data_IF_843994066819
#
_entry.id   IF_843994066819
#
_cell.length_a   1.000
_cell.length_b   1.000
_cell.length_c   1.000
_cell.angle_alpha   90.00
_cell.angle_beta   90.00
_cell.angle_gamma   90.00
#
_symmetry.space_group_name_H-M   'P 1'
#
loop_
_entity.id
_entity.type
_entity.pdbx_description
1 polymer ?
#
# COMPACT_ATOMS: atom_id res chain seq x y z
N UNK A 1 8.09 -15.08 -24.46
CA UNK A 1 8.17 -15.32 -23.34
C UNK A 1 6.38 -15.21 -23.15
N UNK A 2 6.25 -16.33 -22.89
CA UNK A 2 4.57 -16.96 -22.13
C UNK A 2 4.28 -15.80 -21.37
N UNK A 3 2.64 -15.78 -21.94
CA UNK A 3 2.67 -14.29 -20.51
C UNK A 3 1.91 -15.60 -19.68
N UNK A 4 2.13 -14.98 -18.59
CA UNK A 4 1.44 -16.08 -17.51
C UNK A 4 0.45 -15.31 -16.89
N UNK A 5 -0.77 -16.27 -16.80
CA UNK A 5 -1.80 -16.47 -16.76
C UNK A 5 -2.25 -16.54 -14.70
N UNK A 6 -3.50 -15.90 -14.68
CA UNK A 6 -3.96 -16.31 -12.79
C UNK A 6 -4.21 -17.42 -12.74
N UNK A 7 -4.53 -18.44 -13.70
CA UNK A 7 -4.88 -20.38 -13.59
C UNK A 7 -3.70 -21.08 -13.98
N UNK A 8 -2.74 -20.42 -14.15
CA UNK A 8 -1.10 -21.03 -14.26
C UNK A 8 -0.69 -21.68 -12.78
N UNK A 9 -0.13 -23.03 -13.29
CA UNK A 9 0.73 -23.11 -11.69
C UNK A 9 1.77 -22.66 -11.86
N UNK A 10 1.72 -21.82 -10.47
CA UNK A 10 2.97 -20.94 -9.84
C UNK A 10 3.97 -21.22 -9.06
N UNK A 11 5.23 -21.96 -9.60
CA UNK A 11 6.67 -22.07 -9.50
C UNK A 11 7.08 -21.07 -8.88
N UNK A 12 8.21 -21.17 -7.97
CA UNK A 12 8.43 -20.49 -7.21
C UNK A 12 9.07 -19.13 -8.11
N UNK A 13 9.56 -19.51 -9.30
CA UNK A 13 10.37 -18.70 -10.31
C UNK A 13 9.41 -17.95 -11.14
N UNK A 14 8.23 -18.10 -11.14
CA UNK A 14 6.45 -17.96 -12.00
C UNK A 14 6.21 -16.88 -10.63
N UNK A 15 5.69 -16.99 -9.96
CA UNK A 15 5.35 -16.37 -9.31
C UNK A 15 6.04 -14.65 -8.87
N UNK A 16 7.76 -15.28 -8.91
CA UNK A 16 8.61 -14.09 -8.39
C UNK A 16 8.64 -12.98 -9.77
N UNK A 17 8.65 -13.66 -11.09
CA UNK A 17 8.04 -13.02 -11.82
C UNK A 17 7.01 -12.08 -12.37
N UNK A 18 5.90 -12.86 -11.68
CA UNK A 18 4.43 -12.36 -12.03
C UNK A 18 4.62 -11.05 -11.04
N UNK A 19 4.97 -11.27 -9.58
CA UNK A 19 4.65 -10.46 -8.47
C UNK A 19 6.11 -9.39 -8.88
N UNK A 20 7.21 -9.14 -9.02
CA UNK A 20 8.29 -7.90 -9.55
C UNK A 20 7.62 -7.10 -10.01
N UNK A 21 6.60 -6.63 -10.98
CA UNK A 21 6.15 -5.72 -11.14
C UNK A 21 5.64 -4.92 -10.25
N UNK A 22 4.67 -5.60 -9.56
CA UNK A 22 4.25 -4.58 -8.45
C UNK A 22 4.76 -4.34 -7.03
N UNK A 23 6.47 -5.35 -6.96
CA UNK A 23 7.03 -4.77 -6.17
C UNK A 23 7.54 -4.04 -6.42
N UNK A 24 7.81 -3.28 -7.62
CA UNK A 24 9.04 -2.92 -8.45
C UNK A 24 8.22 -1.19 -8.40
N UNK A 25 6.55 -1.22 -8.49
CA UNK A 25 6.16 -0.26 -8.36
C UNK A 25 5.57 0.17 -7.21
N UNK A 26 5.59 -0.50 -6.14
CA UNK A 26 5.55 0.06 -4.92
C UNK A 26 6.93 0.77 -4.30
N UNK A 27 8.06 0.29 -4.56
CA UNK A 27 9.90 1.10 -4.27
C UNK A 27 9.57 1.94 -4.69
N UNK A 28 8.63 1.93 -6.32
CA UNK A 28 9.27 3.40 -7.21
C UNK A 28 7.80 4.70 -6.62
N UNK A 29 6.99 4.04 -6.20
CA UNK A 29 6.36 5.14 -5.06
C UNK A 29 6.94 5.68 -4.40
N UNK A 30 7.61 4.65 -3.37
CA UNK A 30 8.14 5.30 -2.17
C UNK A 30 9.26 5.96 -2.69
N UNK A 31 9.90 5.85 -3.48
CA UNK A 31 11.15 6.61 -4.07
C UNK A 31 10.78 7.94 -4.11
N UNK A 32 9.53 7.85 -5.45
CA UNK A 32 9.50 9.31 -6.40
C UNK A 32 8.68 10.10 -4.49
N UNK A 33 7.87 9.61 -4.02
CA UNK A 33 7.36 10.48 -2.36
C UNK A 33 8.52 11.04 -1.78
N UNK A 34 9.93 9.95 -1.45
CA UNK A 34 10.34 10.51 -0.60
C UNK A 34 11.50 11.94 -1.69
N UNK A 35 11.63 12.06 -2.92
CA UNK A 35 11.93 12.88 -3.74
C UNK A 35 11.46 14.13 -3.85
N UNK A 36 9.62 14.21 -4.01
CA UNK A 36 9.05 15.15 -3.85
C UNK A 36 9.03 15.87 -2.29
N UNK A 37 9.45 14.49 -1.52
CA UNK A 37 9.33 15.37 -0.66
C UNK A 37 10.86 16.66 0.17
N UNK A 38 11.89 16.23 -0.81
CA UNK A 38 12.68 16.58 -1.20
C UNK A 38 13.08 17.84 -1.43
N UNK A 39 12.62 18.28 -2.66
CA UNK A 39 11.72 19.23 -3.67
C UNK A 39 11.25 20.28 -2.30
N UNK A 40 9.71 20.22 -1.61
CA UNK A 40 9.17 20.92 -1.00
C UNK A 40 10.33 21.32 0.36
N UNK A 41 11.17 20.45 0.48
CA UNK A 41 11.97 20.96 2.09
C UNK A 41 13.13 21.89 1.60
N UNK A 42 13.71 21.74 0.20
CA UNK A 42 14.66 22.63 -0.17
C UNK A 42 14.29 23.91 -0.49
N UNK A 43 13.52 23.93 -1.25
CA UNK A 43 13.06 25.17 -2.74
C UNK A 43 11.47 25.67 -1.86
N UNK A 44 10.53 24.85 -0.97
CA UNK A 44 9.43 25.84 -0.61
C UNK A 44 9.54 26.07 0.43
N UNK A 45 10.45 26.14 1.30
CA UNK A 45 10.78 26.95 2.81
C UNK A 45 10.70 25.60 4.02
N UNK A 46 11.01 25.96 5.17
CA UNK A 46 10.48 25.50 6.75
C UNK A 46 9.33 25.25 6.73
N UNK A 47 8.41 26.63 6.38
CA UNK A 47 7.14 26.53 7.26
C UNK A 47 6.17 26.13 6.16
N UNK A 48 6.43 26.15 4.84
CA UNK A 48 5.41 25.31 3.60
C UNK A 48 5.68 23.62 3.78
N UNK A 49 7.12 23.26 4.19
CA UNK A 49 6.67 21.63 4.18
C UNK A 49 6.70 21.26 5.30
N UNK A 50 6.05 21.92 6.80
CA UNK A 50 5.47 21.85 8.04
C UNK A 50 4.15 21.81 7.89
N UNK A 51 4.08 22.87 7.09
CA UNK A 51 2.15 22.82 6.54
C UNK A 51 1.95 21.99 5.47
N UNK A 52 2.26 21.29 4.74
CA UNK A 52 2.23 19.71 3.37
C UNK A 52 2.11 19.07 4.39
N UNK A 53 3.08 18.75 5.76
CA UNK A 53 3.01 17.54 6.28
C UNK A 53 1.65 17.41 7.53
N UNK A 54 1.20 18.88 7.41
CA UNK A 54 0.20 18.82 8.47
C UNK A 54 -1.03 18.43 7.90
N UNK A 55 -1.39 18.72 6.41
CA UNK A 55 -2.61 18.73 5.94
C UNK A 55 -2.69 16.91 5.31
N UNK A 56 -1.28 16.54 4.97
CA UNK A 56 -1.14 15.28 4.60
C UNK A 56 -2.26 13.90 5.12
N UNK A 57 -2.07 13.89 6.04
CA UNK A 57 -3.13 12.61 6.75
C UNK A 57 -4.66 12.72 6.39
N UNK A 58 -4.87 14.00 6.78
CA UNK A 58 -6.42 14.14 5.61
C UNK A 58 -6.20 13.83 4.54
N UNK A 59 -5.57 14.18 3.32
CA UNK A 59 -5.43 13.35 1.68
C UNK A 59 -5.22 12.46 1.92
N UNK A 60 -4.30 11.80 2.98
CA UNK A 60 -3.88 10.32 2.63
C UNK A 60 -5.45 9.18 3.13
N UNK A 61 -6.01 10.08 3.73
CA UNK A 61 -7.46 9.39 4.66
C UNK A 61 -8.28 9.48 3.19
N UNK A 62 -8.35 10.52 2.56
CA UNK A 62 -9.72 10.75 1.29
C UNK A 62 -8.63 9.72 0.42
N UNK A 63 -7.81 9.81 -0.24
CA UNK A 63 -7.06 8.67 -0.48
C UNK A 63 -7.33 7.53 -0.44
N UNK A 64 -7.16 6.91 0.61
CA UNK A 64 -7.17 5.37 1.56
C UNK A 64 -8.86 4.85 0.77
N UNK A 65 -9.74 5.58 0.30
CA UNK A 65 -10.55 5.14 -0.67
C UNK A 65 -10.29 4.31 -1.50
N UNK A 66 -9.48 4.85 -2.46
CA UNK A 66 -9.22 4.22 -3.92
C UNK A 66 -8.33 2.93 -3.28
N UNK A 67 -7.69 2.74 -2.03
CA UNK A 67 -7.09 1.16 -1.90
C UNK A 67 -8.04 0.31 -1.14
N UNK A 68 -9.12 1.50 -0.44
CA UNK A 68 -10.42 0.30 -0.44
C UNK A 68 -10.89 -0.27 -1.83
N UNK A 69 -11.40 0.29 -2.44
CA UNK A 69 -12.14 -0.19 -3.51
C UNK A 69 -11.51 -0.87 -4.55
N UNK A 70 -10.13 -0.67 -4.67
CA UNK A 70 -8.89 -1.49 -5.32
C UNK A 70 -8.96 -2.38 -4.98
N UNK A 71 -8.46 -2.72 -3.85
CA UNK A 71 -8.32 -4.22 -3.30
C UNK A 71 -9.27 -5.13 -2.50
N UNK A 72 -10.35 -4.54 -2.25
CA UNK A 72 -12.01 -5.62 -2.35
C UNK A 72 -12.59 -5.56 -3.36
N UNK A 73 -12.23 -4.63 -4.21
CA UNK A 73 -12.79 -5.07 -5.64
C UNK A 73 -12.38 -5.54 -6.58
N UNK A 74 -10.76 -6.11 -6.42
CA UNK A 74 -10.12 -6.74 -7.12
C UNK A 74 -10.06 -7.98 -6.69
N UNK A 75 -10.32 -9.06 -5.36
CA UNK A 75 -10.66 -9.97 -5.26
C UNK A 75 -11.90 -10.14 -5.09
N UNK A 76 -13.13 -9.56 -5.37
CA UNK A 76 -14.11 -10.19 -6.47
C UNK A 76 -14.62 -10.31 -7.41
N UNK A 77 -13.56 -9.48 -8.21
CA UNK A 77 -13.39 -9.65 -9.72
C UNK A 77 -12.80 -10.25 -9.73
N UNK A 78 -11.56 -10.71 -9.06
CA UNK A 78 -10.38 -11.91 -9.24
C UNK A 78 -11.40 -13.64 -8.86
N UNK A 79 -11.90 -13.48 -7.88
CA UNK A 79 -13.23 -14.83 -7.49
C UNK A 79 -13.74 -15.25 -8.66
N UNK A 80 -14.57 -14.05 -9.32
CA UNK A 80 -15.17 -14.22 -10.75
C UNK A 80 -14.78 -15.01 -11.61
N UNK A 81 -13.66 -14.14 -11.77
CA UNK A 81 -12.78 -14.55 -13.29
C UNK A 81 -12.55 -16.50 -12.76
N UNK A 82 -12.24 -16.46 -11.59
CA UNK A 82 -11.77 -18.25 -11.18
C UNK A 82 -13.10 -19.00 -11.12
N UNK A 83 -14.20 -18.88 -11.06
CA UNK A 83 -15.68 -18.88 -11.29
C UNK A 83 -15.77 -19.60 -12.65
N UNK A 84 -15.18 -19.01 -13.68
CA UNK A 84 -15.40 -18.78 -15.40
C UNK A 84 -16.51 -17.88 -15.00
N UNK A 85 -16.41 -16.84 -14.40
CA UNK A 85 -17.98 -16.19 -14.75
C UNK A 85 -17.06 -14.87 -14.89
N UNK A 86 -16.38 -14.54 -16.25
CA UNK A 86 -15.70 -13.37 -16.88
C UNK A 86 -16.91 -12.03 -17.41
N UNK A 87 -18.30 -12.01 -17.64
CA UNK A 87 -18.99 -11.36 -17.44
C UNK A 87 -19.22 -10.71 -16.34
N UNK A 88 -19.81 -11.64 -15.20
CA UNK A 88 -19.42 -10.63 -14.12
C UNK A 88 -18.17 -10.17 -13.34
N UNK A 89 -17.50 -10.80 -14.11
CA UNK A 89 -16.26 -10.26 -13.39
C UNK A 89 -16.05 -8.48 -14.07
N UNK A 90 -16.15 -8.63 -15.39
CA UNK A 90 -16.13 -7.28 -16.37
C UNK A 90 -17.14 -6.51 -15.46
N UNK A 91 -18.33 -7.06 -15.27
CA UNK A 91 -19.63 -5.76 -14.73
C UNK A 91 -18.95 -5.60 -13.68
N UNK A 92 -18.18 -6.21 -12.18
CA UNK A 92 -18.00 -6.05 -11.27
C UNK A 92 -16.66 -4.74 -11.20
N UNK A 93 -15.75 -5.16 -12.55
CA UNK A 93 -14.83 -4.20 -12.68
C UNK A 93 -15.26 -2.81 -13.14
N UNK A 94 -15.94 -2.96 -14.19
CA UNK A 94 -16.73 -1.75 -14.09
C UNK A 94 -17.35 -0.72 -13.21
N UNK A 95 -18.28 -1.68 -12.60
CA UNK A 95 -18.95 -1.23 -10.96
C UNK A 95 -17.56 -0.09 -10.18
N UNK A 96 -16.27 -1.02 -10.04
CA UNK A 96 -15.37 -0.37 -9.08
C UNK A 96 -15.13 0.83 -9.62
N UNK A 97 -14.96 0.55 -10.71
CA UNK A 97 -14.38 2.11 -11.45
C UNK A 97 -15.62 3.00 -11.26
N UNK A 98 -16.95 2.59 -11.71
CA UNK A 98 -18.29 4.09 -11.18
C UNK A 98 -18.02 4.56 -10.01
N UNK A 99 -18.05 3.42 -8.98
CA UNK A 99 -18.19 3.96 -7.42
C UNK A 99 -16.33 4.57 -7.26
N UNK A 100 -15.45 4.44 -7.35
CA UNK A 100 -14.56 5.34 -7.41
C UNK A 100 -14.44 6.53 -7.64
N UNK A 101 -15.19 6.89 -9.13
CA UNK A 101 -15.61 8.04 -9.87
C UNK A 101 -16.74 8.89 -8.84
N UNK A 102 -17.72 8.27 -8.40
CA UNK A 102 -18.57 8.34 -7.69
C UNK A 102 -18.46 9.02 -6.49
N UNK A 103 -17.42 8.59 -5.41
CA UNK A 103 -16.99 8.39 -3.88
C UNK A 103 -15.91 9.60 -4.31
N UNK A 104 -14.97 9.34 -5.54
CA UNK A 104 -14.01 10.94 -5.39
C UNK A 104 -14.84 11.79 -5.83
N UNK A 105 -15.56 12.35 -6.29
CA UNK A 105 -16.32 13.91 -6.85
C UNK A 105 -16.96 13.73 -5.12
N UNK A 106 -17.66 12.89 -4.34
CA UNK A 106 -17.98 13.23 -3.08
C UNK A 106 -17.25 13.80 -2.42
N UNK A 107 -16.09 13.28 -2.22
CA UNK A 107 -14.79 13.23 -1.33
C UNK A 107 -14.08 14.36 -1.55
N UNK A 108 -14.03 14.72 -2.94
CA UNK A 108 -13.51 15.98 -3.63
C UNK A 108 -14.40 17.00 -2.69
N UNK A 109 -15.17 17.20 -3.11
CA UNK A 109 -16.74 18.73 -2.88
C UNK A 109 -16.35 18.29 -1.26
N UNK A 110 -16.43 17.33 -0.81
CA UNK A 110 -16.16 17.20 1.22
C UNK A 110 -14.66 17.65 1.81
N UNK A 111 -13.97 17.44 1.06
CA UNK A 111 -12.51 17.66 1.41
C UNK A 111 -12.34 19.16 0.93
N UNK A 112 -12.43 19.63 0.09
CA UNK A 112 -12.63 21.14 -0.55
C UNK A 112 -13.48 22.09 0.37
N UNK A 113 -14.34 21.92 1.07
CA UNK A 113 -15.41 22.29 1.98
C UNK A 113 -15.28 22.53 3.34
N UNK A 114 -14.06 21.45 4.26
CA UNK A 114 -13.76 21.33 5.20
C UNK A 114 -11.72 21.46 5.48
N UNK A 115 -11.32 21.56 4.34
CA UNK A 115 -9.65 21.76 4.33
C UNK A 115 -9.36 22.85 5.39
N UNK A 116 -9.73 24.02 5.16
CA UNK A 116 -9.81 24.58 6.56
C UNK A 116 -9.91 24.55 8.20
N UNK A 117 -10.97 23.94 8.25
CA UNK A 117 -11.51 23.24 9.33
C UNK A 117 -10.67 22.33 9.80
N UNK A 118 -10.04 21.52 8.68
CA UNK A 118 -9.09 20.39 9.43
C UNK A 118 -7.72 20.72 9.64
N UNK A 119 -7.14 21.91 9.00
CA UNK A 119 -6.25 22.32 8.80
C UNK A 119 -6.12 23.44 10.43
N UNK A 120 -7.15 23.80 10.50
CA UNK A 120 -7.03 24.39 12.20
C UNK A 120 -7.00 23.41 13.33
N UNK A 121 -7.83 22.12 12.76
CA UNK A 121 -8.08 21.17 14.05
C UNK A 121 -6.66 20.33 14.10
N UNK A 122 -5.69 20.24 13.22
CA UNK A 122 -5.03 19.43 13.24
C UNK A 122 -3.32 20.71 13.77
N UNK A 123 -4.33 21.57 14.03
CA UNK A 123 -2.92 22.82 14.95
C UNK A 123 -2.16 23.79 14.05
N UNK A 124 -2.88 23.86 12.81
CA UNK A 124 -2.23 24.85 12.55
C UNK A 124 -1.77 26.30 12.57
N UNK A 125 -0.58 26.85 12.71
CA UNK A 125 -0.39 28.04 13.17
C UNK A 125 -0.65 29.60 12.41
N UNK A 126 -1.33 30.53 12.54
CA UNK A 126 -1.84 31.49 11.47
C UNK A 126 -0.80 31.40 10.45
N UNK A 127 0.29 31.51 10.63
CA UNK A 127 1.25 31.36 9.13
C UNK A 127 1.27 29.99 8.59
N UNK A 128 1.07 29.12 8.99
CA UNK A 128 1.06 27.81 8.25
C UNK A 128 -0.07 27.39 7.70
N UNK A 129 -1.12 28.13 8.04
CA UNK A 129 -2.80 27.95 7.42
C UNK A 129 -3.12 28.22 6.25
N UNK A 130 -2.61 29.42 5.75
CA UNK A 130 -2.30 29.69 4.51
C UNK A 130 -2.17 28.21 2.99
N UNK A 131 -1.08 28.12 3.73
CA UNK A 131 -0.02 26.78 2.78
C UNK A 131 -1.15 25.83 3.10
N UNK A 132 -1.86 25.41 3.95
CA UNK A 132 -2.22 24.55 4.34
C UNK A 132 -3.14 23.99 3.20
N UNK A 133 -4.26 25.14 3.44
CA UNK A 133 -5.45 25.47 3.06
C UNK A 133 -5.17 25.21 1.32
N UNK A 134 -3.97 25.83 0.72
CA UNK A 134 -3.80 26.20 -0.95
C UNK A 134 -3.43 24.57 -0.87
N UNK A 135 -2.35 24.41 -0.57
CA UNK A 135 -2.12 22.98 -1.04
C UNK A 135 -2.99 21.65 -0.71
N UNK A 136 -3.87 21.63 0.24
CA UNK A 136 -4.81 21.18 0.30
C UNK A 136 -5.70 21.12 -0.68
N UNK A 137 -6.25 22.24 -0.55
CA UNK A 137 -7.07 22.51 -1.98
C UNK A 137 -6.79 22.09 -3.60
N UNK A 138 -5.67 22.04 -3.74
CA UNK A 138 -5.26 21.88 -5.03
C UNK A 138 -5.29 20.33 -4.99
N UNK A 139 -4.16 19.73 -4.16
CA UNK A 139 -4.60 18.46 -4.15
C UNK A 139 -5.96 17.39 -4.17
N UNK A 140 -6.50 18.04 -3.26
CA UNK A 140 -8.13 17.15 -3.07
C UNK A 140 -8.60 17.39 -4.03
N UNK A 141 -8.60 18.62 -5.30
CA UNK A 141 -9.09 18.86 -6.29
C UNK A 141 -8.77 17.34 -7.57
N UNK A 142 -7.42 17.08 -7.48
CA UNK A 142 -7.05 16.03 -8.34
C UNK A 142 -7.10 14.21 -7.35
N UNK A 143 -7.82 14.32 -6.38
CA UNK A 143 -8.17 13.28 -5.58
C UNK A 143 -8.84 12.31 -6.11
N UNK A 144 -9.59 12.52 -7.30
CA UNK A 144 -10.46 11.60 -7.90
C UNK A 144 -9.41 10.66 -8.54
N UNK A 145 -8.38 10.96 -9.33
CA UNK A 145 -7.74 10.76 -10.31
C UNK A 145 -6.75 10.02 -9.62
N UNK A 146 -6.51 10.46 -7.71
CA UNK A 146 -5.64 9.46 -6.97
C UNK A 146 -5.91 7.90 -7.00
N UNK A 147 -7.48 8.29 -6.49
CA UNK A 147 -8.54 7.09 -6.18
C UNK A 147 -7.99 6.12 -7.58
N UNK A 148 -8.39 6.64 -8.75
CA UNK A 148 -8.80 6.12 -10.08
C UNK A 148 -7.46 4.70 -10.23
N UNK A 149 -6.31 6.22 -9.66
CA UNK A 149 -4.35 5.44 -10.07
C UNK A 149 -4.38 3.98 -8.97
N UNK A 150 -4.42 4.25 -7.54
CA UNK A 150 -4.87 3.18 -6.40
C UNK A 150 -5.71 2.14 -7.31
N UNK A 151 -6.86 2.27 -7.83
CA UNK A 151 -7.72 1.20 -7.88
C UNK A 151 -6.88 0.15 -9.50
N UNK A 152 -6.46 1.06 -10.37
CA UNK A 152 -5.57 0.78 -11.49
C UNK A 152 -4.87 0.07 -11.01
N UNK A 153 -3.85 0.15 -10.05
CA UNK A 153 -3.28 -0.37 -9.75
C UNK A 153 -3.16 -1.62 -9.83
N UNK A 154 -4.12 -2.03 -9.16
CA UNK A 154 -4.78 -2.93 -8.72
C UNK A 154 -5.20 -3.68 -9.31
N UNK A 155 -6.00 -3.43 -10.29
CA UNK A 155 -6.88 -3.91 -11.38
C UNK A 155 -5.98 -4.27 -12.71
N UNK A 156 -5.08 -4.16 -12.80
CA UNK A 156 -3.84 -3.78 -13.85
C UNK A 156 -3.30 -5.56 -13.55
N UNK A 157 -2.97 -5.96 -11.97
CA UNK A 157 -2.85 -7.13 -11.97
C UNK A 157 -3.95 -8.53 -12.28
N UNK A 158 -5.35 -7.99 -11.94
CA UNK A 158 -5.83 -8.91 -11.94
C UNK A 158 -6.29 -9.14 -13.62
N UNK A 159 -6.00 -8.39 -14.24
CA UNK A 159 -5.95 -8.06 -15.78
C UNK A 159 -5.02 -9.08 -16.38
N UNK A 160 -3.75 -9.22 -15.51
CA UNK A 160 -2.90 -10.19 -16.56
C UNK A 160 -1.88 -8.98 -16.81
N UNK A 161 -1.89 -7.90 -16.60
CA UNK A 161 -1.02 -7.00 -17.19
C UNK A 161 -0.09 -5.94 -16.06
N UNK A 162 0.77 -6.70 -15.00
CA UNK A 162 1.34 -6.06 -14.19
C UNK A 162 2.51 -4.89 -14.78
N UNK A 163 3.07 -5.20 -15.73
CA UNK A 163 3.95 -4.31 -16.25
C UNK A 163 3.12 -3.26 -16.64
N UNK A 164 1.91 -2.93 -17.09
CA UNK A 164 1.58 -2.43 -17.22
C UNK A 164 1.15 -1.20 -16.20
N UNK A 165 0.71 -2.02 -14.81
CA UNK A 165 0.49 -1.16 -13.89
C UNK A 165 1.88 -1.02 -13.38
N UNK A 166 3.20 -1.00 -13.64
CA UNK A 166 4.16 -0.58 -13.27
C UNK A 166 4.61 0.25 -14.46
N UNK A 167 4.60 0.63 -15.67
CA UNK A 167 4.67 1.80 -16.79
C UNK A 167 4.19 2.76 -16.29
N UNK A 168 2.27 2.77 -15.92
CA UNK A 168 1.52 3.78 -15.70
C UNK A 168 2.17 4.32 -14.08
N UNK A 169 2.71 3.79 -13.07
CA UNK A 169 2.89 4.24 -12.18
C UNK A 169 4.82 5.11 -12.42
N UNK A 170 5.48 4.72 -13.44
CA UNK A 170 6.86 5.58 -13.65
C UNK A 170 6.01 6.14 -14.06
N UNK A 171 5.58 6.61 -15.52
CA UNK A 171 4.80 7.71 -16.02
C UNK A 171 4.57 8.67 -15.12
N UNK A 172 3.59 8.63 -14.38
CA UNK A 172 2.84 9.43 -13.29
C UNK A 172 4.32 9.81 -12.44
N UNK A 173 4.86 8.92 -11.83
CA UNK A 173 6.14 9.51 -11.05
C UNK A 173 7.01 10.14 -11.37
N UNK A 174 7.38 9.95 -12.71
CA UNK A 174 8.33 10.71 -13.54
C UNK A 174 7.30 12.14 -14.01
N UNK A 175 6.70 12.09 -13.77
CA UNK A 175 5.78 13.66 -14.56
C UNK A 175 6.21 14.15 -13.15
N UNK A 176 5.24 13.41 -12.30
CA UNK A 176 5.64 14.47 -10.58
C UNK A 176 7.23 15.07 -10.42
N UNK A 177 8.17 13.87 -10.53
CA UNK A 177 9.42 14.36 -10.51
C UNK A 177 10.33 15.77 -11.16
N UNK A 178 9.65 15.52 -12.67
CA UNK A 178 9.80 16.15 -13.70
C UNK A 178 8.83 18.04 -13.16
N UNK A 179 7.79 17.65 -12.92
CA UNK A 179 7.13 19.04 -12.50
C UNK A 179 7.70 19.71 -11.44
N UNK A 180 7.74 18.94 -10.56
CA UNK A 180 8.84 19.52 -9.41
C UNK A 180 9.80 20.25 -9.66
N UNK A 181 10.86 19.83 -10.49
CA UNK A 181 11.84 20.48 -10.68
C UNK A 181 11.31 21.73 -11.37
N UNK A 182 10.48 21.34 -12.26
CA UNK A 182 10.19 22.84 -12.91
C UNK A 182 9.59 24.05 -11.95
N UNK A 183 8.72 23.49 -11.57
CA UNK A 183 7.39 24.26 -10.99
C UNK A 183 7.90 24.59 -9.36
N UNK A 184 8.74 23.75 -8.93
CA UNK A 184 8.99 24.13 -7.35
C UNK A 184 10.48 24.39 -7.46
N UNK A 185 11.52 24.38 -8.48
CA UNK A 185 12.63 23.96 -8.53
C UNK A 185 13.02 25.62 -9.70
N UNK A 186 12.04 25.71 -10.78
CA UNK A 186 12.38 26.99 -11.40
C UNK A 186 11.94 27.99 -11.64
N UNK A 187 10.55 27.54 -11.26
CA UNK A 187 9.68 28.53 -11.74
C UNK A 187 9.05 28.89 -10.03
N UNK A 188 9.93 28.45 -9.12
CA UNK A 188 9.40 28.95 -7.68
C UNK A 188 7.97 29.52 -7.10
N UNK A 189 7.34 28.42 -7.63
CA UNK A 189 5.80 27.91 -7.30
C UNK A 189 5.47 28.03 -6.03
N UNK A 190 6.68 27.47 -5.29
CA UNK A 190 6.81 27.09 -3.56
C UNK A 190 5.31 25.99 -3.80
N UNK A 191 4.31 26.02 -2.45
CA UNK A 191 3.78 25.11 -2.52
C UNK A 191 2.35 24.53 -3.23
N UNK A 192 2.17 25.70 -4.20
CA UNK A 192 1.52 25.51 -5.16
C UNK A 192 2.07 24.47 -6.22
N UNK A 193 2.70 25.27 -6.53
CA UNK A 193 3.97 23.86 -7.42
C UNK A 193 3.98 22.35 -7.31
N UNK A 194 4.30 22.06 -5.92
CA UNK A 194 4.05 21.28 -5.71
C UNK A 194 2.96 20.06 -5.76
N UNK A 195 1.51 20.94 -5.56
CA UNK A 195 0.44 20.21 -5.27
C UNK A 195 0.23 20.56 -6.50
N UNK A 196 0.58 21.43 -7.91
CA UNK A 196 0.11 20.87 -9.41
C UNK A 196 0.38 19.50 -9.65
N UNK A 197 2.30 19.58 -9.41
CA UNK A 197 3.09 18.68 -9.97
C UNK A 197 2.30 17.04 -9.43
N UNK A 198 2.01 16.65 -8.43
CA UNK A 198 1.21 15.81 -7.72
C UNK A 198 0.02 15.68 -8.59
N UNK A 199 -1.09 16.76 -8.37
CA UNK A 199 -2.14 16.71 -8.59
C UNK A 199 -2.36 15.84 -10.13
N UNK A 200 -1.43 16.97 -11.26
CA UNK A 200 -1.19 16.59 -12.76
C UNK A 200 -0.65 15.05 -13.03
N UNK A 201 0.17 14.39 -11.93
CA UNK A 201 0.93 12.97 -11.74
C UNK A 201 -0.29 12.43 -12.11
N UNK A 202 -0.84 12.42 -10.88
CA UNK A 202 -1.77 11.44 -10.48
C UNK A 202 -3.07 11.35 -12.03
N UNK A 203 -3.40 12.97 -12.43
CA UNK A 203 -4.20 12.99 -13.85
C UNK A 203 -3.53 11.67 -14.80
N UNK A 204 -2.19 11.72 -14.75
CA UNK A 204 -1.21 10.58 -15.72
C UNK A 204 -1.34 9.20 -14.98
N UNK A 205 -1.31 9.08 -14.01
CA UNK A 205 -1.37 7.49 -13.29
C UNK A 205 -3.34 6.79 -13.21
N UNK A 206 -4.56 7.95 -13.58
CA UNK A 206 -5.32 7.71 -13.74
C UNK A 206 -6.10 7.68 -14.62
N UNK A 207 -5.59 8.77 -15.63
CA UNK A 207 -6.47 8.69 -17.12
C UNK A 207 -5.65 7.65 -18.43
N UNK A 208 -4.45 7.38 -17.82
CA UNK A 208 -3.63 6.74 -18.88
C UNK A 208 -4.61 4.89 -18.88
N UNK A 209 -4.64 4.28 -17.46
CA UNK A 209 -5.27 3.56 -17.43
C UNK A 209 -6.99 3.48 -17.77
N UNK A 210 -7.44 4.22 -17.48
CA UNK A 210 -8.88 4.34 -18.03
C UNK A 210 -9.13 4.47 -19.86
N UNK A 211 -8.40 4.75 -20.26
CA UNK A 211 -8.32 4.89 -21.36
C UNK A 211 -7.81 3.65 -22.19
N UNK A 212 -6.91 3.16 -21.75
CA UNK A 212 -6.50 1.34 -22.15
C UNK A 212 -7.48 0.84 -22.24
N UNK A 213 -8.53 0.46 -20.60
CA UNK A 213 -9.57 -0.06 -20.68
C UNK A 213 -10.58 0.55 -21.24
N UNK A 214 -10.59 1.77 -21.42
CA UNK A 214 -12.08 1.96 -22.45
C UNK A 214 -11.82 1.72 -23.83
N UNK A 215 -10.57 1.83 -24.03
CA UNK A 215 -10.29 1.26 -26.03
C UNK A 215 -10.68 -0.67 -25.89
N UNK A 216 -10.34 -0.84 -26.94
CA UNK A 216 -10.40 -2.88 -27.09
C UNK A 216 -8.97 -2.75 -26.45
N UNK A 217 -8.69 -3.97 -25.90
CA UNK A 217 -7.45 -4.24 -25.77
C UNK A 217 -7.03 -5.75 -25.47
N UNK A 218 -6.35 -6.28 -24.88
CA UNK A 218 -5.52 -7.61 -24.97
C UNK A 218 -5.70 -8.19 -23.08
N UNK A 219 -6.56 -7.58 -22.67
CA UNK A 219 -6.87 -8.09 -21.57
C UNK A 219 -8.04 -8.47 -20.90
N UNK A 220 -8.12 -9.62 -20.03
CA UNK A 220 -9.09 -10.18 -19.94
C UNK A 220 -10.30 -9.29 -19.46
N UNK A 221 -10.04 -7.66 -19.06
CA UNK A 221 -10.62 -7.12 -18.28
C UNK A 221 -11.38 -5.76 -19.24
N UNK A 222 -12.00 -5.31 -18.81
CA UNK A 222 -12.78 -4.33 -20.07
C UNK A 222 -13.99 -3.41 -19.38
N UNK A 223 -13.79 -2.47 -19.65
CA UNK A 223 -15.25 -1.80 -19.10
C UNK A 223 -15.96 -1.78 -19.93
N UNK A 224 -17.22 -2.04 -19.36
CA UNK A 224 -18.92 -2.50 -20.12
C UNK A 224 -19.66 -1.98 -19.56
N UNK A 225 -21.13 -2.02 -20.73
CA UNK A 225 -22.29 -0.95 -20.33
C UNK A 225 -22.56 -1.84 -19.18
N UNK A 226 -22.84 -1.28 -17.65
CA UNK A 226 -23.50 -1.85 -16.08
C UNK A 226 -24.33 -0.95 -15.84
N UNK A 227 -25.57 -1.48 -14.64
CA UNK A 227 -26.04 -0.61 -13.97
C UNK A 227 -25.29 -1.02 -12.62
N UNK A 228 -25.73 -0.30 -11.68
CA UNK A 228 -24.68 0.02 -10.25
C UNK A 228 -25.54 -1.01 -9.29
N UNK A 229 -25.17 -2.36 -8.83
CA UNK A 229 -25.66 -2.82 -7.60
C UNK A 229 -24.98 -3.01 -6.11
N UNK A 230 -25.86 -2.33 -5.57
CA UNK A 230 -25.52 -2.05 -4.30
C UNK A 230 -24.59 -2.74 -3.50
N UNK A 231 -25.17 -4.61 -3.59
CA UNK A 231 -24.47 -5.62 -2.56
C UNK A 231 -22.94 -5.51 -2.98
N UNK A 232 -22.89 -5.66 -4.23
CA UNK A 232 -21.42 -5.95 -4.94
C UNK A 232 -20.41 -5.40 -4.53
N UNK A 233 -20.63 -3.58 -4.22
CA UNK A 233 -20.37 -2.46 -3.87
C UNK A 233 -19.79 -2.64 -2.21
N UNK A 234 -20.55 -2.99 -1.46
CA UNK A 234 -21.16 -2.83 -0.17
C UNK A 234 -19.99 -3.55 0.31
N UNK A 235 -20.44 -4.89 -0.58
CA UNK A 235 -19.35 -6.14 -0.47
C UNK A 235 -17.51 -6.11 -0.52
N UNK A 236 -17.32 -5.30 -1.56
CA UNK A 236 -15.95 -4.98 -2.05
C UNK A 236 -15.46 -3.83 -1.10
N UNK A 237 -16.63 -3.04 -0.96
CA UNK A 237 -15.76 -1.96 0.70
C UNK A 237 -15.47 -2.56 1.53
N UNK A 238 -16.36 -3.18 2.37
CA UNK A 238 -16.42 -4.07 3.37
C UNK A 238 -15.04 -4.74 3.41
N UNK A 239 -14.78 -5.62 2.22
CA UNK A 239 -13.42 -6.59 1.81
C UNK A 239 -12.41 -5.78 1.73
N UNK A 240 -12.51 -4.14 1.20
CA UNK A 240 -10.95 -3.82 1.14
C UNK A 240 -11.19 -2.91 2.55
N UNK A 241 -11.46 -2.62 3.38
CA UNK A 241 -11.81 -1.93 4.51
C UNK A 241 -10.57 -1.59 5.61
N UNK A 242 -9.70 -2.75 5.35
CA UNK A 242 -8.17 -3.23 6.05
C UNK A 242 -7.20 -1.84 5.65
N UNK A 243 -7.48 -1.63 4.38
CA UNK A 243 -6.61 -0.24 3.70
C UNK A 243 -7.12 0.91 4.19
N UNK A 244 -8.06 0.93 4.02
CA UNK A 244 -8.67 2.49 4.37
C UNK A 244 -8.22 2.17 6.31
N UNK A 245 -8.51 1.35 7.13
CA UNK A 245 -8.39 1.11 8.40
C UNK A 245 -6.79 1.84 8.80
N UNK A 246 -5.81 1.06 7.36
CA UNK A 246 -4.54 0.87 7.90
C UNK A 246 -4.47 2.48 8.13
N UNK A 247 -4.46 3.36 6.60
CA UNK A 247 -4.39 4.76 6.55
C UNK A 247 -4.63 5.95 7.54
N UNK A 248 -5.66 5.47 7.94
CA UNK A 248 -6.73 6.09 9.25
C UNK A 248 -5.48 5.79 10.55
N UNK A 249 -5.06 4.66 10.25
CA UNK A 249 -4.33 4.29 11.62
C UNK A 249 -2.96 4.94 11.74
N UNK A 250 -2.22 4.39 10.20
CA UNK A 250 -0.61 5.35 10.16
C UNK A 250 -1.03 6.42 10.67
N UNK A 251 -1.90 7.56 10.42
CA UNK A 251 -1.79 8.84 10.63
C UNK A 251 -2.20 8.83 12.35
N UNK A 252 -2.68 8.30 12.85
CA UNK A 252 -3.26 8.73 14.42
C UNK A 252 -1.64 7.60 15.01
N UNK A 253 -1.05 6.89 14.43
CA UNK A 253 0.29 6.54 15.06
C UNK A 253 1.43 7.37 14.90
N UNK A 254 1.74 8.00 13.71
CA UNK A 254 2.97 8.72 13.33
C UNK A 254 2.57 10.44 14.35
N UNK A 255 1.20 11.01 14.65
CA UNK A 255 1.22 12.00 15.39
C UNK A 255 1.42 11.60 17.28
N UNK A 256 0.93 10.13 17.77
CA UNK A 256 1.51 9.86 18.40
C UNK A 256 2.69 9.55 19.05
N UNK A 257 3.31 8.81 17.54
CA UNK A 257 5.04 9.14 17.83
C UNK A 257 5.99 10.19 18.29
N UNK A 258 5.07 11.29 17.37
CA UNK A 258 5.91 12.46 17.36
C UNK A 258 5.92 13.10 18.81
N UNK A 259 4.56 12.87 19.37
CA UNK A 259 4.54 13.18 20.78
C UNK A 259 5.72 12.65 21.62
N UNK A 260 5.37 11.39 21.66
CA UNK A 260 6.21 10.87 22.49
C UNK A 260 7.84 11.26 22.13
N UNK A 261 8.10 11.17 21.47
CA UNK A 261 9.54 11.54 21.17
C UNK A 261 10.01 12.94 21.36
N UNK A 262 9.07 14.03 21.09
CA UNK A 262 9.35 15.27 21.96
C UNK A 262 9.29 14.95 23.17
N UNK A 263 8.68 14.30 23.88
CA UNK A 263 8.23 14.23 25.30
C UNK A 263 9.71 13.97 26.27
N UNK A 264 10.33 12.85 25.16
CA UNK A 264 11.42 12.10 25.86
C UNK A 264 12.68 12.28 25.17
N UNK A 265 13.24 12.61 24.53
CA UNK A 265 14.17 13.12 23.72
C UNK A 265 14.22 14.33 22.99
N UNK A 266 12.99 14.76 22.64
CA UNK A 266 12.98 16.71 21.88
C UNK A 266 12.91 16.47 20.31
N UNK A 267 13.95 17.55 19.56
CA UNK A 267 13.27 17.74 18.61
C UNK A 267 14.75 16.49 17.83
N UNK A 268 15.81 16.06 18.08
CA UNK A 268 16.85 15.07 17.82
C UNK A 268 15.64 13.84 17.92
N UNK A 269 14.85 13.46 18.75
CA UNK A 269 14.35 12.31 18.35
C UNK A 269 13.24 12.12 17.48
N UNK A 270 12.46 13.22 17.03
CA UNK A 270 11.95 13.50 16.00
C UNK A 270 12.38 13.16 14.35
N UNK A 271 13.61 14.07 14.68
CA UNK A 271 14.57 14.02 13.38
C UNK A 271 14.99 12.51 12.74
N UNK A 272 14.92 11.69 13.96
CA UNK A 272 15.96 10.53 13.91
C UNK A 272 14.99 9.01 13.95
N UNK A 273 13.13 9.41 13.66
CA UNK A 273 12.76 9.19 13.49
C UNK A 273 12.13 9.53 12.03
N UNK A 274 12.14 10.81 11.46
CA UNK A 274 12.00 10.79 10.24
C UNK A 274 13.18 10.30 9.27
N UNK A 275 14.03 10.06 9.67
CA UNK A 275 15.26 9.22 8.72
C UNK A 275 14.84 7.68 8.70
N UNK A 276 13.97 7.19 9.79
CA UNK A 276 13.67 5.99 9.57
C UNK A 276 12.28 5.74 9.00
N UNK A 277 11.39 6.35 8.75
CA UNK A 277 10.35 6.42 8.25
C UNK A 277 10.65 6.68 6.86
N UNK A 278 11.56 7.17 5.99
CA UNK A 278 11.65 7.19 4.51
C UNK A 278 12.05 5.88 4.25
N UNK A 279 13.17 5.17 5.11
CA UNK A 279 13.47 3.42 5.32
C UNK A 279 12.44 2.94 5.23
N UNK A 280 11.67 3.00 5.90
CA UNK A 280 10.35 2.00 6.75
C UNK A 280 10.00 2.21 5.42
N UNK A 281 9.44 3.50 4.47
CA UNK A 281 8.65 3.36 3.27
C UNK A 281 8.94 2.72 1.85
N UNK A 282 10.20 2.15 1.95
CA UNK A 282 10.87 1.25 1.06
C UNK A 282 10.71 -0.12 1.35
N UNK A 283 11.17 0.17 2.59
CA UNK A 283 11.34 -1.55 2.95
C UNK A 283 9.43 -2.56 2.70
N UNK A 284 8.61 -1.73 3.75
CA UNK A 284 7.47 -2.21 3.56
C UNK A 284 6.61 -2.20 2.39
N UNK A 285 7.03 -0.82 1.79
CA UNK A 285 6.97 -0.93 -0.03
C UNK A 285 7.38 -2.48 -0.52
N UNK A 286 8.04 -3.11 -0.24
CA UNK A 286 8.46 -4.63 -0.89
C UNK A 286 7.48 -5.53 -0.53
N UNK A 287 7.10 -5.71 0.65
CA UNK A 287 6.07 -6.35 1.69
C UNK A 287 4.48 -6.41 0.83
N UNK A 288 3.89 -4.80 0.74
CA UNK A 288 2.73 -4.68 -0.07
C UNK A 288 2.71 -4.49 -1.44
N UNK A 289 3.84 -4.71 -2.17
CA UNK A 289 4.19 -4.69 -3.26
C UNK A 289 3.37 -6.54 -3.74
N UNK A 290 4.02 -7.17 -2.85
CA UNK A 290 4.07 -8.61 -3.21
C UNK A 290 3.15 -9.06 -2.48
N UNK A 291 2.39 -8.48 -1.74
CA UNK A 291 1.14 -8.96 -1.45
C UNK A 291 -0.24 -8.47 -2.40
N UNK A 292 -0.53 -7.20 -2.74
CA UNK A 292 -0.71 -7.04 -3.68
C UNK A 292 -0.63 -7.98 -5.18
N UNK A 293 0.31 -8.32 -5.30
CA UNK A 293 0.57 -8.60 -6.77
C UNK A 293 0.29 -10.01 -6.43
N UNK A 294 -0.22 -10.71 -5.22
CA UNK A 294 -0.68 -12.05 -5.13
C UNK A 294 -1.48 -12.41 -4.98
N UNK A 295 -2.46 -11.49 -4.56
CA UNK A 295 -4.15 -11.46 -3.96
C UNK A 295 -5.02 -11.74 -5.10
N UNK A 296 -4.65 -11.25 -6.57
CA UNK A 296 -5.48 -11.35 -7.75
C UNK A 296 -5.06 -13.07 -8.24
N UNK A 297 -4.03 -13.68 -7.97
CA UNK A 297 -4.25 -15.04 -7.96
C UNK A 297 -4.49 -16.15 -6.89
N UNK A 298 -4.48 -15.49 -5.73
CA UNK A 298 -5.24 -16.07 -4.59
C UNK A 298 -6.04 -15.77 -4.64
N UNK A 299 -7.03 -14.86 -5.47
CA UNK A 299 -8.49 -14.85 -5.64
C UNK A 299 -9.08 -15.47 -6.33
N UNK A 300 -8.69 -15.65 -7.32
CA UNK A 300 -9.15 -16.81 -8.45
C UNK A 300 -9.08 -17.77 -8.30
N UNK A 301 -7.76 -18.03 -7.20
CA UNK A 301 -7.78 -20.07 -7.57
C UNK A 301 -8.74 -20.56 -5.96
N UNK A 302 -9.13 -19.22 -5.37
CA UNK A 302 -10.19 -19.91 -3.96
C UNK A 302 -11.71 -19.68 -4.91
N UNK A 303 -11.78 -18.64 -6.43
CA UNK A 303 -13.00 -18.45 -6.93
C UNK A 303 -13.07 -19.81 -7.66
N UNK A 304 -11.49 -20.35 -8.31
CA UNK A 304 -11.67 -21.85 -9.18
C UNK A 304 -12.00 -23.15 -7.97
N UNK A 305 -11.89 -22.91 -6.87
CA UNK A 305 -11.79 -24.31 -6.06
C UNK A 305 -10.50 -24.85 -5.76
N UNK A 306 -9.64 -24.63 -6.48
CA UNK A 306 -8.32 -24.80 -6.43
C UNK A 306 -7.87 -24.81 -5.44
N UNK A 307 -7.77 -25.47 -4.30
CA UNK A 307 -7.39 -25.96 -2.67
C UNK A 307 -5.45 -26.12 -3.04
N UNK A 308 -5.24 -26.56 -4.08
CA UNK A 308 -3.76 -27.14 -4.20
C UNK A 308 -2.80 -25.67 -4.69
N UNK A 309 -3.20 -25.14 -5.31
CA UNK A 309 -2.74 -23.83 -5.62
C UNK A 309 -2.84 -22.45 -4.81
N UNK A 310 -3.97 -22.83 -3.89
CA UNK A 310 -4.12 -21.43 -2.67
C UNK A 310 -3.42 -21.94 -1.89
N UNK A 311 -2.94 -23.19 -1.52
CA UNK A 311 -1.90 -23.96 -0.44
C UNK A 311 -0.63 -23.46 -0.57
N UNK A 312 -0.41 -24.09 -2.06
CA UNK A 312 0.97 -23.66 -2.46
C UNK A 312 1.61 -21.80 -2.61
N UNK A 313 0.42 -21.42 -2.86
CA UNK A 313 0.47 -19.90 -2.65
C UNK A 313 1.11 -19.31 -1.16
N UNK A 314 0.18 -20.02 -0.07
CA UNK A 314 0.00 -19.97 1.07
C UNK A 314 1.49 -19.56 1.86
N UNK A 315 1.99 -21.05 1.49
CA UNK A 315 3.15 -21.96 1.21
C UNK A 315 4.45 -20.70 1.04
N UNK A 316 4.43 -20.52 -0.67
CA UNK A 316 5.34 -19.67 -0.65
C UNK A 316 5.72 -18.44 -0.51
N UNK A 317 4.11 -17.59 -0.47
CA UNK A 317 4.52 -16.60 0.29
C UNK A 317 4.93 -16.38 1.50
N UNK A 318 4.43 -17.22 2.50
CA UNK A 318 4.94 -17.10 3.83
C UNK A 318 6.53 -17.62 3.89
N UNK A 319 7.13 -18.30 2.93
CA UNK A 319 8.50 -18.20 2.85
C UNK A 319 9.18 -17.34 2.58
N UNK A 320 8.70 -16.78 1.33
CA UNK A 320 9.11 -15.32 1.04
C UNK A 320 9.09 -13.89 1.94
N UNK A 321 8.33 -14.29 2.75
CA UNK A 321 7.75 -13.41 4.14
C UNK A 321 9.39 -13.25 4.81
N UNK A 322 9.47 -14.38 5.35
CA UNK A 322 10.62 -15.08 6.25
C UNK A 322 11.65 -14.57 5.04
N UNK A 323 12.50 -15.13 4.19
CA UNK A 323 12.82 -14.93 3.51
C UNK A 323 13.61 -13.10 3.33
N UNK A 324 12.35 -12.41 3.22
CA UNK A 324 12.64 -10.97 2.63
C UNK A 324 12.95 -10.65 4.24
N UNK A 325 12.10 -10.59 5.17
CA UNK A 325 11.93 -10.02 6.29
C UNK A 325 13.65 -10.25 6.90
N UNK A 326 14.36 -11.39 6.86
CA UNK A 326 15.78 -11.55 7.44
C UNK A 326 16.52 -10.58 6.48
N UNK A 327 16.33 -10.32 4.93
CA UNK A 327 17.25 -10.14 4.36
C UNK A 327 17.32 -8.74 4.14
N UNK A 328 16.15 -7.85 4.99
CA UNK A 328 15.89 -6.68 5.11
C UNK A 328 16.45 -6.19 6.52
N UNK A 329 16.16 -6.88 7.53
CA UNK A 329 16.72 -6.90 8.71
C UNK A 329 18.75 -6.40 8.79
N UNK A 330 19.08 -7.50 7.98
CA UNK A 330 20.45 -7.37 7.55
C UNK A 330 20.60 -6.60 6.60
N UNK A 331 20.33 -6.11 5.69
CA UNK A 331 20.51 -5.10 5.32
C UNK A 331 19.94 -3.71 5.96
N UNK A 332 19.05 -3.39 6.68
CA UNK A 332 19.10 -2.63 8.06
C UNK A 332 20.39 -2.20 8.56
N UNK A 333 20.86 -3.71 9.47
CA UNK A 333 21.83 -3.09 9.88
C UNK A 333 23.12 -2.60 9.35
N UNK A 334 23.41 -3.30 7.75
CA UNK A 334 24.73 -2.96 7.42
C UNK A 334 24.30 -1.05 6.80
N UNK A 335 23.15 -1.32 6.75
CA UNK A 335 22.95 0.14 5.95
C UNK A 335 22.88 1.32 7.32
N UNK A 336 22.69 1.00 8.28
CA UNK A 336 22.08 1.91 9.67
C UNK A 336 23.33 2.61 9.81
N UNK A 337 24.65 2.94 9.46
CA UNK A 337 25.59 3.47 9.62
C UNK A 337 25.26 4.50 8.10
N UNK A 338 25.90 4.15 7.20
CA UNK A 338 25.89 5.08 6.09
C UNK A 338 24.40 5.93 5.90
N UNK A 339 23.18 5.23 6.06
CA UNK A 339 21.96 6.21 6.02
C UNK A 339 21.87 7.24 6.90
N UNK A 340 22.52 6.92 8.22
CA UNK A 340 22.27 7.57 9.41
C UNK A 340 23.36 8.87 9.16
N UNK A 341 24.62 8.50 8.51
CA UNK A 341 25.66 9.25 8.07
C UNK A 341 25.23 10.65 7.03
N UNK A 342 24.28 9.70 5.99
CA UNK A 342 24.13 10.78 4.53
C UNK A 342 23.17 11.84 5.69
N UNK A 343 21.84 11.76 6.31
CA UNK A 343 21.03 12.27 6.90
C UNK A 343 20.99 13.01 7.80
N UNK A 344 22.38 12.72 8.68
CA UNK A 344 22.38 13.52 10.37
C UNK A 344 23.92 13.23 10.47
N UNK A 345 24.97 13.31 9.17
CA UNK A 345 26.17 13.06 9.80
C UNK A 345 26.61 14.46 9.86
N UNK A 346 26.17 15.43 10.36
CA UNK A 346 26.72 16.64 10.29
C UNK A 346 26.44 16.56 12.28
N UNK A 347 26.01 16.25 12.92
CA UNK A 347 25.57 16.15 14.55
C UNK A 347 26.11 14.57 14.97
N UNK A 348 27.22 14.37 16.14
CA UNK A 348 27.61 13.16 16.09
C UNK A 348 26.68 12.68 17.22
N UNK A 349 26.26 13.38 17.80
CA UNK A 349 25.20 12.60 18.51
C UNK A 349 23.90 12.39 17.71
N UNK A 350 23.42 12.92 17.20
CA UNK A 350 22.06 12.56 16.23
C UNK A 350 22.50 10.95 15.77
N UNK A 351 23.76 11.48 15.12
CA UNK A 351 23.83 10.35 14.20
C UNK A 351 23.87 9.06 15.27
N UNK A 352 24.97 9.42 16.24
CA UNK A 352 24.83 7.66 16.94
C UNK A 352 23.21 7.22 18.00
N UNK A 353 22.61 8.36 17.97
CA UNK A 353 21.06 8.21 17.97
C UNK A 353 20.59 7.67 17.18
N UNK A 354 20.38 7.79 15.92
CA UNK A 354 20.21 7.91 14.52
C UNK A 354 20.31 6.16 14.23
N UNK A 355 21.52 5.86 14.64
CA UNK A 355 22.22 4.32 14.08
C UNK A 355 22.11 3.35 15.53
N UNK A 356 21.76 3.90 16.54
CA UNK A 356 20.82 3.15 17.50
C UNK A 356 19.64 2.71 17.66
N UNK A 357 18.85 3.46 17.46
CA UNK A 357 17.45 3.29 17.21
C UNK A 357 17.04 2.55 15.78
N UNK A 358 17.87 2.88 14.73
CA UNK A 358 18.12 2.35 13.38
C UNK A 358 17.99 0.36 14.00
N UNK A 359 18.89 0.06 14.01
CA UNK A 359 18.87 -0.84 14.53
C UNK A 359 18.14 -2.24 15.55
N UNK A 360 17.74 -1.00 16.42
CA UNK A 360 15.92 -1.93 17.37
C UNK A 360 14.83 -1.70 16.27
N UNK A 361 14.64 -0.92 15.41
CA UNK A 361 13.45 -0.44 14.97
C UNK A 361 13.52 -1.59 14.06
N UNK A 362 14.35 -1.34 12.81
CA UNK A 362 14.40 -2.68 12.05
C UNK A 362 14.17 -4.11 12.19
N UNK A 363 14.23 -4.43 13.33
CA UNK A 363 13.61 -6.25 14.13
C UNK A 363 12.51 -5.99 13.78
N UNK A 364 11.93 -4.89 13.31
CA UNK A 364 9.35 -4.82 12.90
C UNK A 364 10.08 -5.77 11.37
N UNK A 365 10.46 -5.10 10.48
CA UNK A 365 10.55 -5.75 9.45
C UNK A 365 10.85 -7.70 9.23
N UNK A 366 11.43 -7.92 10.48
CA UNK A 366 11.14 -9.76 10.11
C UNK A 366 9.64 -10.58 10.38
N UNK A 367 8.89 -9.62 10.48
CA UNK A 367 7.13 -10.26 11.22
C UNK A 367 6.54 -9.50 10.24
N UNK A 368 6.47 -7.99 9.55
CA UNK A 368 5.50 -7.20 9.01
C UNK A 368 5.55 -7.52 7.91
N UNK A 369 6.33 -8.61 7.23
CA UNK A 369 5.83 -9.30 5.69
C UNK A 369 4.93 -10.21 5.84
N UNK A 370 4.75 -11.31 7.07
CA UNK A 370 3.63 -11.94 7.40
C UNK A 370 2.39 -11.36 7.56
N UNK A 371 2.45 -9.96 8.60
CA UNK A 371 0.85 -9.72 8.88
C UNK A 371 0.51 -9.19 7.82
N UNK A 372 1.61 -8.35 6.89
CA UNK A 372 1.05 -7.63 5.47
C UNK A 372 0.11 -8.65 4.98
N UNK A 373 0.69 -9.60 4.11
CA UNK A 373 0.44 -10.98 3.63
C UNK A 373 -0.92 -11.59 3.96
N UNK A 374 -0.68 -11.63 5.35
CA UNK A 374 -2.36 -12.30 5.54
C UNK A 374 -3.38 -11.61 5.98
N UNK A 375 -2.57 -10.28 6.02
CA UNK A 375 -4.37 -9.31 5.84
C UNK A 375 -4.34 -9.27 4.61
N UNK A 376 -3.27 -9.07 3.07
CA UNK A 376 -3.97 -9.18 2.10
C UNK A 376 -4.48 -10.76 1.66
N UNK A 377 -3.93 -11.65 2.04
CA UNK A 377 -5.07 -13.31 2.16
C UNK A 377 -6.63 -13.44 2.17
N UNK A 378 -6.66 -13.05 3.36
CA UNK A 378 -8.07 -13.24 3.97
C UNK A 378 -8.97 -11.77 2.91
N UNK A 379 -8.32 -10.79 2.83
CA UNK A 379 -9.19 -10.07 1.41
C UNK A 379 -9.13 -10.46 0.29
N UNK A 380 -8.32 -11.20 -0.42
CA UNK A 380 -8.37 -12.35 -1.65
C UNK A 380 -9.29 -13.32 -1.33
N UNK A 381 -9.44 -13.52 -0.06
CA UNK A 381 -10.61 -14.88 0.07
C UNK A 381 -12.01 -14.42 0.82
N UNK A 382 -12.01 -12.97 0.46
CA UNK A 382 -13.28 -12.37 0.63
C UNK A 382 -13.60 -12.31 2.29
N UNK A 383 -12.60 -12.25 2.89
CA UNK A 383 -13.25 -11.93 4.40
C UNK A 383 -12.28 -11.02 4.76
N UNK A 384 -12.91 -9.59 4.04
CA UNK A 384 -12.82 -8.19 4.83
C UNK A 384 -12.83 -7.61 6.38
N UNK A 385 -13.47 -8.79 6.98
CA UNK A 385 -13.45 -8.73 8.71
C UNK A 385 -12.24 -9.04 9.76
N UNK A 386 -11.82 -10.46 8.83
CA UNK A 386 -10.62 -10.92 9.15
C UNK A 386 -9.05 -9.93 9.39
N UNK A 387 -9.38 -9.41 7.54
CA UNK A 387 -7.98 -8.98 7.12
C UNK A 387 -7.85 -7.52 8.10
N UNK A 388 -9.61 -6.85 8.05
CA UNK A 388 -9.56 -5.21 8.67
C UNK A 388 -9.51 -5.47 10.21
N UNK A 389 -9.53 -6.53 11.07
CA UNK A 389 -9.05 -7.27 12.23
C UNK A 389 -7.93 -6.89 12.63
N UNK A 390 -7.39 -7.59 11.70
CA UNK A 390 -5.57 -8.36 11.47
C UNK A 390 -4.81 -6.54 11.48
N UNK A 391 -5.38 -5.73 10.34
CA UNK A 391 -5.18 -4.45 10.11
C UNK A 391 -5.05 -3.37 11.24
N UNK A 392 -6.34 -3.23 11.68
CA UNK A 392 -6.68 -2.42 13.00
C UNK A 392 -5.58 -2.56 14.06
N UNK A 393 -5.60 -3.83 14.57
CA UNK A 393 -4.95 -4.61 15.97
C UNK A 393 -3.72 -4.52 15.39
N UNK A 394 -2.97 -4.77 14.71
CA UNK A 394 -1.33 -4.03 14.38
C UNK A 394 -1.14 -2.59 14.19
N UNK A 395 -2.22 -1.74 13.23
CA UNK A 395 -1.70 -0.68 13.31
C UNK A 395 -2.11 0.47 14.50
N UNK A 396 -2.98 0.09 14.61
CA UNK A 396 -4.01 1.16 15.90
C UNK A 396 -3.57 0.22 17.36
N UNK A 397 -4.04 -0.68 17.81
CA UNK A 397 -4.17 -0.91 19.19
C UNK A 397 -2.68 -1.56 19.99
N UNK A 398 -2.42 -2.16 19.23
CA UNK A 398 -0.41 -3.36 19.12
C UNK A 398 0.28 -1.97 19.07
N UNK A 399 0.52 -1.15 18.20
CA UNK A 399 1.41 -0.27 18.24
C UNK A 399 0.85 1.55 19.10
N UNK A 400 -0.21 1.91 18.96
CA UNK A 400 -0.44 2.87 19.78
C UNK A 400 -0.34 2.08 21.28
N UNK A 401 -0.65 0.97 21.91
CA UNK A 401 -0.54 0.93 23.13
C UNK A 401 0.80 0.40 23.83
N UNK A 402 2.08 0.02 22.33
CA UNK A 402 3.47 -0.33 22.53
C UNK A 402 4.08 1.12 23.02
N UNK A 403 3.47 2.18 21.93
CA UNK A 403 4.27 3.38 22.27
C UNK A 403 4.01 4.50 23.87
N UNK A 404 3.02 3.92 24.30
CA UNK A 404 2.90 4.34 25.35
C UNK A 404 3.05 3.87 26.54
N UNK A 405 3.30 2.33 26.27
CA UNK A 405 3.57 1.46 27.13
C UNK A 405 5.23 1.54 28.10
N UNK A 406 5.58 0.76 26.41
CA UNK A 406 7.14 0.31 26.38
C UNK A 406 8.03 1.85 26.92
N UNK A 407 7.84 2.70 26.69
CA UNK A 407 9.09 3.68 27.32
C UNK A 407 8.63 4.08 29.15
N UNK A 408 7.60 3.89 29.32
CA UNK A 408 7.31 3.72 30.97
C UNK A 408 8.74 2.81 31.69
N UNK A 409 8.77 1.67 30.95
CA UNK A 409 9.70 0.71 31.45
C UNK A 409 11.17 1.02 30.55
N UNK A 410 11.11 0.80 29.47
CA UNK A 410 12.65 0.90 29.01
C UNK A 410 13.07 2.45 28.57
N UNK A 411 11.99 3.09 28.97
CA UNK A 411 12.67 4.92 28.44
C UNK A 411 12.20 5.09 26.75
N UNK A 412 13.62 5.41 26.39
CA UNK A 412 14.10 6.18 24.91
C UNK A 412 13.95 4.58 23.73
N UNK A 413 14.54 3.41 24.35
CA UNK A 413 14.28 2.52 23.78
C UNK A 413 12.88 1.70 23.78
N UNK A 414 12.32 1.74 24.53
CA UNK A 414 11.08 1.84 24.16
C UNK A 414 10.51 2.38 23.60
N UNK A 415 10.54 3.13 22.88
CA UNK A 415 10.11 4.20 21.71
C UNK A 415 10.24 3.53 20.52
N UNK A 416 11.49 3.17 20.17
CA UNK A 416 11.85 2.31 19.13
C UNK A 416 11.84 1.06 19.12
N UNK A 417 11.76 -0.06 20.28
CA UNK A 417 11.04 -1.32 20.65
C UNK A 417 9.39 -1.05 19.96
N UNK A 418 8.36 0.18 20.33
CA UNK A 418 6.94 0.11 20.67
C UNK A 418 6.75 -0.68 18.73
N UNK A 419 7.62 -0.71 17.74
CA UNK A 419 6.85 -1.53 16.41
C UNK A 419 7.22 -2.51 16.05
N UNK A 420 8.41 -2.88 16.45
CA UNK A 420 8.51 -4.16 16.96
C UNK A 420 7.68 -5.18 17.22
N UNK A 421 7.47 -4.97 18.68
CA UNK A 421 6.31 -5.75 19.70
C UNK A 421 4.80 -5.35 18.88
N UNK A 422 4.64 -4.21 18.75
CA UNK A 422 3.52 -4.20 18.15
C UNK A 422 3.27 -5.62 16.53
N UNK A 423 4.26 -5.93 15.60
CA UNK A 423 4.49 -6.34 14.89
C UNK A 423 4.43 -7.95 15.21
N UNK A 424 5.17 -8.34 16.64
CA UNK A 424 5.14 -9.68 17.24
C UNK A 424 3.43 -10.09 17.64
N UNK A 425 2.93 -9.05 18.64
CA UNK A 425 1.66 -9.24 18.76
C UNK A 425 0.33 -9.30 17.48
N UNK A 426 0.88 -8.63 16.30
CA UNK A 426 -0.03 -9.08 15.16
C UNK A 426 0.37 -9.72 14.39
N UNK A 427 1.70 -10.76 14.66
CA UNK A 427 1.92 -12.27 13.68
C UNK A 427 1.38 -13.11 14.51
N UNK A 428 1.14 -12.91 16.35
CA UNK A 428 0.61 -14.15 16.81
C UNK A 428 -1.08 -14.19 16.39
N UNK A 429 -1.59 -12.86 16.59
CA UNK A 429 -2.86 -12.79 15.95
C UNK A 429 -3.19 -13.57 14.43
N UNK A 430 -2.19 -12.92 13.79
CA UNK A 430 -2.04 -13.51 12.06
C UNK A 430 -2.06 -15.31 11.60
N UNK A 431 -1.17 -15.95 13.13
CA UNK A 431 -0.91 -16.80 12.89
C UNK A 431 -2.91 -17.82 13.91
N UNK A 432 -2.79 -16.73 14.67
CA UNK A 432 -4.29 -17.53 15.01
C UNK A 432 -5.28 -17.46 14.26
N UNK A 433 -5.52 -16.61 13.10
CA UNK A 433 -6.75 -16.49 12.36
C UNK A 433 -6.35 -17.60 11.18
N UNK A 434 -4.94 -17.58 10.35
CA UNK A 434 -4.59 -18.78 9.72
C UNK A 434 -5.09 -19.81 10.19
N UNK A 435 -4.41 -20.52 11.45
CA UNK A 435 -4.97 -21.80 12.12
C UNK A 435 -6.29 -22.07 12.38
N UNK A 436 -6.93 -21.33 12.89
CA UNK A 436 -8.62 -21.05 13.01
C UNK A 436 -9.27 -21.53 11.49
N UNK A 437 -9.28 -20.56 10.62
CA UNK A 437 -9.43 -20.74 9.74
C UNK A 437 -9.63 -21.28 8.27
N UNK A 438 -8.00 -22.45 8.53
CA UNK A 438 -7.35 -23.15 7.72
C UNK A 438 -8.52 -24.43 7.28
N UNK A 439 -9.29 -25.24 7.81
CA UNK A 439 -11.01 -26.10 7.68
C UNK A 439 -11.79 -25.25 6.76
N UNK A 440 -11.75 -24.07 6.59
CA UNK A 440 -12.97 -23.53 5.76
C UNK A 440 -12.44 -23.25 4.61
N UNK A 441 -11.16 -22.72 4.63
CA UNK A 441 -11.01 -22.07 3.23
C UNK A 441 -9.96 -23.32 2.84
N UNK A 442 -9.21 -24.56 3.13
CA UNK A 442 -9.07 -25.72 3.02
C UNK A 442 -7.35 -25.63 2.62
N UNK A 443 -7.04 -24.87 2.92
CA UNK A 443 -5.31 -24.66 3.02
C UNK A 443 -4.79 -25.51 4.32
N UNK A 444 -3.58 -25.77 4.04
CA UNK A 444 -2.92 -26.68 4.95
C UNK A 444 -3.05 -28.26 5.46
N UNK A 445 -3.98 -28.75 4.33
CA UNK A 445 -4.50 -30.01 4.89
C UNK A 445 -3.34 -31.05 3.41
N UNK A 446 -2.92 -32.11 4.62
CA UNK A 446 -2.09 -32.76 4.24
C UNK A 446 -2.57 -33.55 2.83
N UNK A 447 -3.85 -34.34 2.59
CA UNK A 447 -4.22 -34.67 1.21
C UNK A 447 -4.57 -34.06 0.09
N UNK A 448 -4.18 -33.05 -0.39
CA UNK A 448 -5.00 -31.93 -1.50
C UNK A 448 -4.37 -32.64 -2.71
N UNK A 449 -5.61 -33.38 -3.39
CA UNK A 449 -5.06 -34.42 -4.65
C UNK A 449 -4.66 -32.63 -5.63
N UNK A 450 -3.92 -33.57 -6.11
CA UNK A 450 -3.60 -32.58 -7.50
C UNK A 450 -4.45 -32.65 -8.32
N UNK A 451 -5.01 -31.48 -8.80
CA UNK A 451 -5.69 -31.18 -9.98
C UNK A 451 -5.81 -32.44 -11.45
N UNK A 452 -6.84 -32.88 -11.44
CA UNK A 452 -6.69 -34.01 -12.57
C UNK A 452 -6.72 -32.86 -14.26
N UNK A 453 -5.43 -32.93 -14.88
CA UNK A 453 -5.24 -32.71 -15.75
C UNK A 453 -6.54 -32.82 -16.72
N UNK A 454 -7.12 -32.07 -17.47
CA UNK A 454 -8.14 -31.79 -18.08
C UNK A 454 -7.55 -32.62 -19.60
N UNK A 455 -8.19 -34.26 -19.77
CA UNK A 455 -7.82 -35.13 -20.99
C UNK A 455 -7.22 -34.28 -22.44
N UNK A 456 -7.60 -33.37 -22.57
CA UNK A 456 -7.48 -32.70 -23.75
C UNK A 456 -6.29 -32.30 -24.26
N UNK A 457 -5.68 -32.37 -22.95
CA UNK A 457 -4.17 -31.52 -23.04
C UNK A 457 -3.22 -33.25 -23.03
N UNK A 458 -3.78 -34.66 -23.21
CA UNK A 458 -2.91 -35.91 -23.28
C UNK A 458 -2.71 -36.27 -24.44
N UNK A 459 -3.64 -35.51 -25.32
CA UNK A 459 -3.82 -36.33 -26.77
C UNK A 459 -3.19 -35.83 -27.89
N UNK A 460 -2.13 -34.01 -27.22
CA UNK A 460 -1.74 -33.51 -27.97
C UNK A 460 0.39 -33.64 -27.97
N UNK A 461 0.78 -34.57 -27.18
CA UNK A 461 1.94 -34.77 -26.72
C UNK A 461 2.30 -35.93 -26.89
N UNK A 462 1.28 -37.10 -27.91
CA UNK A 462 2.12 -38.24 -28.57
C UNK A 462 2.05 -38.02 -30.05
N UNK A 463 1.58 -36.52 -30.36
CA UNK A 463 1.47 -35.97 -31.66
C UNK A 463 2.49 -35.71 -32.45
N UNK A 464 3.71 -35.64 -31.71
CA UNK A 464 5.51 -35.27 -32.08
C UNK A 464 6.32 -36.17 -32.43
#
# INVERSE_FOLDING_TARGET
>A
MSKIKLSDHFTAGRLFRFVLPSVAMMVFISIYGVVDGFFVSNFAGKTSFASINLIMPFVMILGGVGFMVGTGGTALVSQKLGEGDEKTAKRYFTMMIMLTVILGAVLTTFGLIFTENVAVFFGATPEMLGDCVLYGRIVISFTTAFKLQNVFQSFFIAAEKPKLGLISTIMAGCTNIILDAVFVGLMDFGVAGAAFATGISECVGGIFPLIYFLRPNSSILRLTKTRLEIRPLLRACANGSSELMSSISSSVVSIIYNFQLMKYIGENGVSTFGVMMYVQFIFIAIFVGYAIGCAPVIGFNYGAQNRYELNNMLKKSLCFAAIAGVTLVALSAVLASPLAKIFVGYDAELYEQTRHAFRIFSLCFLLAGFNIFTSSFFTALGNGAISAAVSFMRTLIFQVSSILILPLIFGVDGIWMANVVAEFFAFLLSLMFLIIKRKKYGYWQKNVALPVEPESEMTNKNAD
#
